data_IF_444342648829
#
_entry.id   IF_444342648829
#
_cell.length_a   1.000
_cell.length_b   1.000
_cell.length_c   1.000
_cell.angle_alpha   90.00
_cell.angle_beta   90.00
_cell.angle_gamma   90.00
#
_symmetry.space_group_name_H-M   'P 1'
#
loop_
_entity.id
_entity.type
_entity.pdbx_description
1 polymer ?
#
# COMPACT_ATOMS: atom_id res chain seq x y z
N UNK A 1 -28.39 -3.61 74.23
CA UNK A 1 -29.39 -2.10 73.65
C UNK A 1 -30.03 -3.24 72.54
N UNK A 2 -31.56 -2.64 72.37
CA UNK A 2 -32.38 -3.48 71.18
C UNK A 2 -32.11 -2.76 70.02
N UNK A 3 -32.73 -3.43 69.12
CA UNK A 3 -32.66 -3.15 67.38
C UNK A 3 -33.97 -2.39 67.67
N UNK A 4 -33.97 -1.27 67.18
CA UNK A 4 -35.42 -0.09 67.14
C UNK A 4 -36.20 -0.67 65.77
N UNK A 5 -35.67 -1.54 65.06
CA UNK A 5 -36.87 -2.38 64.48
C UNK A 5 -37.42 -3.32 64.31
N UNK A 6 -36.48 -4.33 64.83
CA UNK A 6 -37.07 -5.82 64.88
C UNK A 6 -36.68 -6.73 66.36
N UNK A 7 -36.42 -5.09 67.54
CA UNK A 7 -36.53 -5.57 68.42
C UNK A 7 -35.46 -6.71 69.46
N UNK A 8 -34.99 -7.00 68.76
CA UNK A 8 -33.34 -7.81 68.95
C UNK A 8 -32.88 -7.23 69.79
N UNK A 9 -32.00 -8.33 71.02
CA UNK A 9 -30.78 -7.56 71.43
C UNK A 9 -29.20 -7.55 70.72
N UNK A 10 -28.98 -6.23 71.01
CA UNK A 10 -27.87 -6.02 70.59
C UNK A 10 -26.36 -5.92 71.52
N UNK A 11 -25.73 -6.42 70.72
CA UNK A 11 -24.67 -6.28 71.78
C UNK A 11 -23.84 -5.01 71.85
N UNK A 12 -23.09 -4.48 72.48
CA UNK A 12 -22.75 -3.18 72.57
C UNK A 12 -21.72 -2.59 71.28
N UNK A 13 -21.02 -3.42 71.12
CA UNK A 13 -20.08 -3.02 69.46
C UNK A 13 -20.51 -3.74 67.94
N UNK A 14 -21.77 -4.06 68.05
CA UNK A 14 -22.38 -4.60 66.80
C UNK A 14 -22.97 -2.85 66.18
N UNK A 15 -22.43 -2.94 65.17
CA UNK A 15 -22.22 -1.82 64.25
C UNK A 15 -23.75 -1.89 63.31
N UNK A 16 -24.52 -3.35 63.27
CA UNK A 16 -25.85 -3.74 62.88
C UNK A 16 -26.00 -4.61 63.33
N UNK A 17 -27.46 -4.60 63.54
CA UNK A 17 -28.57 -5.38 63.50
C UNK A 17 -28.17 -6.79 63.46
N UNK A 18 -27.89 -7.65 63.83
CA UNK A 18 -27.70 -9.01 62.80
C UNK A 18 -28.87 -9.69 62.15
N UNK A 19 -30.51 -9.48 62.75
CA UNK A 19 -31.49 -10.48 62.40
C UNK A 19 -32.24 -9.38 61.26
N UNK A 20 -31.88 -7.80 61.10
CA UNK A 20 -32.50 -7.41 60.07
C UNK A 20 -31.76 -6.06 59.25
N UNK A 21 -30.43 -5.70 60.01
CA UNK A 21 -29.27 -5.48 59.05
C UNK A 21 -29.30 -3.48 59.04
N UNK A 22 -30.70 -3.10 60.67
CA UNK A 22 -30.97 -1.84 60.74
C UNK A 22 -29.20 -1.60 61.39
N UNK A 23 -28.82 0.04 60.96
CA UNK A 23 -27.63 0.36 61.27
C UNK A 23 -27.84 0.62 62.70
N UNK A 24 -26.81 0.36 64.08
CA UNK A 24 -27.28 0.67 65.35
C UNK A 24 -26.73 2.28 65.83
N UNK A 25 -27.05 2.17 66.73
CA UNK A 25 -26.22 3.64 67.36
C UNK A 25 -24.37 4.06 67.39
N UNK A 26 -23.97 2.58 67.32
CA UNK A 26 -22.89 2.50 67.28
C UNK A 26 -22.11 2.31 66.20
N UNK A 27 -22.83 1.82 65.03
CA UNK A 27 -22.10 1.38 63.80
C UNK A 27 -22.92 3.27 63.33
N UNK A 28 -23.45 3.60 63.45
CA UNK A 28 -23.78 5.32 63.34
C UNK A 28 -22.54 5.72 63.85
N UNK A 29 -21.91 6.15 64.97
CA UNK A 29 -21.39 6.82 65.70
C UNK A 29 -19.71 6.79 64.84
N UNK A 30 -19.40 5.17 64.43
CA UNK A 30 -18.38 4.57 63.98
C UNK A 30 -18.28 4.45 62.07
N UNK A 31 -19.32 4.78 62.00
CA UNK A 31 -19.45 5.49 60.22
C UNK A 31 -19.30 6.96 59.97
N UNK A 32 -19.94 7.53 61.43
CA UNK A 32 -19.47 9.41 61.44
C UNK A 32 -18.43 9.64 61.59
N UNK A 33 -17.44 8.89 62.60
CA UNK A 33 -16.13 9.19 62.48
C UNK A 33 -15.10 8.64 61.55
N UNK A 34 -15.33 7.42 60.64
CA UNK A 34 -14.87 7.19 59.56
C UNK A 34 -14.74 8.07 58.42
N UNK A 35 -16.24 8.96 57.95
CA UNK A 35 -16.95 9.78 57.01
C UNK A 35 -15.63 11.16 56.91
N UNK A 36 -14.98 11.39 57.93
CA UNK A 36 -14.39 13.08 58.07
C UNK A 36 -12.62 12.23 57.66
N UNK A 37 -12.46 10.87 58.31
CA UNK A 37 -11.13 10.62 57.74
C UNK A 37 -10.98 9.74 56.31
N UNK A 38 -11.94 9.46 55.63
CA UNK A 38 -11.79 9.62 54.18
C UNK A 38 -11.93 10.39 53.42
N UNK A 39 -12.16 12.28 53.50
CA UNK A 39 -12.64 12.88 52.55
C UNK A 39 -11.69 13.74 52.83
N UNK A 40 -10.75 13.85 53.55
CA UNK A 40 -9.15 14.62 53.29
C UNK A 40 -8.16 14.92 53.28
N UNK A 41 -7.86 13.79 53.46
CA UNK A 41 -6.38 12.72 52.65
C UNK A 41 -6.21 12.40 51.04
N UNK A 42 -7.51 11.59 51.30
CA UNK A 42 -7.23 10.24 49.72
C UNK A 42 -7.48 11.49 48.71
N UNK A 43 -8.56 12.14 48.65
CA UNK A 43 -8.84 12.97 47.46
C UNK A 43 -7.62 13.70 46.89
N UNK A 44 -6.94 14.84 47.42
CA UNK A 44 -6.09 15.33 47.22
C UNK A 44 -4.40 14.63 46.93
N UNK A 45 -4.60 13.56 47.57
CA UNK A 45 -3.23 12.50 46.86
C UNK A 45 -4.02 11.82 45.77
N UNK A 46 -5.03 11.79 45.64
CA UNK A 46 -5.67 11.32 44.26
C UNK A 46 -5.15 12.16 42.77
N UNK A 47 -5.81 13.53 43.21
CA UNK A 47 -5.91 14.56 42.81
C UNK A 47 -4.52 14.94 41.71
N UNK A 48 -3.09 14.85 42.67
CA UNK A 48 -1.85 14.85 42.41
C UNK A 48 -0.99 13.70 41.50
N UNK A 49 -1.02 12.46 42.10
CA UNK A 49 -1.20 11.21 41.33
C UNK A 49 -1.86 11.42 40.39
N UNK A 50 -2.87 11.58 39.97
CA UNK A 50 -3.56 11.87 38.16
C UNK A 50 -2.85 13.20 38.03
N UNK A 51 -2.07 14.27 38.01
CA UNK A 51 -1.92 15.06 37.77
C UNK A 51 -0.39 14.98 37.40
N UNK A 52 0.58 14.04 38.64
CA UNK A 52 1.65 13.25 37.76
C UNK A 52 1.76 12.58 36.65
N UNK A 53 0.57 12.00 36.99
CA UNK A 53 0.06 10.58 35.52
C UNK A 53 0.39 11.39 34.43
N UNK A 54 -0.66 12.74 34.34
CA UNK A 54 -0.70 13.67 33.11
C UNK A 54 0.40 14.44 33.04
N UNK A 55 1.16 14.75 33.63
CA UNK A 55 2.17 15.80 33.28
C UNK A 55 3.37 14.96 32.59
N UNK A 56 3.53 13.00 33.94
CA UNK A 56 4.53 12.61 33.09
C UNK A 56 4.06 11.94 31.44
N UNK A 57 2.77 11.69 31.09
CA UNK A 57 2.48 11.38 30.19
C UNK A 57 2.38 12.37 28.52
N UNK A 58 2.23 13.75 29.34
CA UNK A 58 2.60 14.59 28.23
C UNK A 58 4.28 14.59 27.82
N UNK A 59 4.85 14.88 29.07
CA UNK A 59 6.32 15.05 28.57
C UNK A 59 6.63 13.91 27.98
N UNK A 60 6.58 12.59 28.25
CA UNK A 60 6.97 11.02 27.15
C UNK A 60 5.99 11.45 25.74
N UNK A 61 4.93 12.00 25.87
CA UNK A 61 4.58 12.33 24.43
C UNK A 61 5.04 13.55 23.68
N UNK A 62 5.94 14.21 24.06
CA UNK A 62 6.61 15.19 24.05
C UNK A 62 8.25 15.10 23.53
N UNK A 63 8.80 13.80 24.22
CA UNK A 63 10.24 13.38 24.10
C UNK A 63 9.91 12.73 23.18
N UNK A 64 9.01 11.36 23.05
CA UNK A 64 8.77 10.30 22.28
C UNK A 64 8.20 10.48 20.69
N UNK A 65 7.26 11.20 21.31
CA UNK A 65 6.43 11.54 20.33
C UNK A 65 5.06 10.47 19.73
N UNK A 66 5.30 10.13 18.43
CA UNK A 66 4.76 8.85 18.47
C UNK A 66 5.13 7.48 18.37
N UNK A 67 6.19 7.45 18.75
CA UNK A 67 6.89 6.23 19.29
C UNK A 67 6.13 5.49 20.25
N UNK A 68 5.63 6.64 21.39
CA UNK A 68 5.41 5.79 22.25
C UNK A 68 4.07 4.83 21.92
N UNK A 69 3.31 5.02 20.92
CA UNK A 69 2.42 4.01 20.83
C UNK A 69 2.55 2.85 19.85
N UNK A 70 3.91 2.67 19.25
CA UNK A 70 4.74 1.69 18.89
C UNK A 70 4.13 0.03 19.38
N UNK A 71 4.42 0.00 20.71
CA UNK A 71 3.74 -1.49 21.23
C UNK A 71 2.47 -1.50 20.93
N UNK A 72 1.08 -0.52 20.76
CA UNK A 72 0.18 -0.54 20.27
C UNK A 72 0.02 -1.43 19.34
N UNK A 73 0.52 -0.59 18.32
CA UNK A 73 0.91 -1.06 16.96
C UNK A 73 1.21 -2.23 16.18
N UNK A 74 2.42 -2.60 17.22
CA UNK A 74 3.24 -4.05 16.78
C UNK A 74 1.90 -5.34 17.44
N UNK A 75 1.10 -4.92 18.71
CA UNK A 75 0.45 -5.84 18.51
C UNK A 75 -0.92 -5.90 18.02
N UNK A 76 -1.07 -4.46 17.24
CA UNK A 76 -2.35 -4.63 16.16
C UNK A 76 -1.84 -5.64 15.01
N UNK A 77 -0.50 -5.34 14.28
CA UNK A 77 -0.03 -6.10 13.94
C UNK A 77 -0.33 -7.65 13.90
N UNK A 78 -0.08 -8.18 15.08
CA UNK A 78 -0.23 -9.39 15.35
C UNK A 78 -1.70 -9.93 15.56
N UNK A 79 -2.43 -8.81 15.90
CA UNK A 79 -3.72 -9.29 15.98
C UNK A 79 -4.49 -9.43 14.86
N UNK A 80 -3.92 -8.58 13.88
CA UNK A 80 -4.21 -8.68 12.41
C UNK A 80 -3.63 -9.77 11.80
N UNK A 81 -2.42 -9.82 11.99
CA UNK A 81 -1.88 -11.42 11.18
C UNK A 81 -2.80 -12.97 11.70
N UNK A 82 -3.28 -13.10 13.10
CA UNK A 82 -4.22 -13.66 13.60
C UNK A 82 -5.14 -14.19 13.00
N UNK A 83 -5.61 -12.81 12.89
CA UNK A 83 -7.29 -12.86 12.33
C UNK A 83 -7.13 -13.29 11.30
N UNK A 84 -6.49 -12.58 10.42
CA UNK A 84 -6.34 -13.51 8.43
C UNK A 84 -5.22 -14.35 8.72
N UNK A 85 -4.52 -15.14 8.96
CA UNK A 85 -3.22 -16.47 9.13
C UNK A 85 -2.70 -15.68 8.54
N UNK A 86 -2.15 -14.52 8.03
CA UNK A 86 -0.74 -14.23 7.74
C UNK A 86 0.00 -12.79 8.04
N UNK A 87 0.80 -12.53 7.79
CA UNK A 87 1.49 -10.86 8.00
C UNK A 87 0.49 -9.98 6.76
N UNK A 88 0.09 -9.30 7.43
CA UNK A 88 -0.91 -7.63 7.11
C UNK A 88 0.22 -6.68 7.11
N UNK A 89 0.00 -5.29 5.84
CA UNK A 89 0.64 -4.16 6.11
C UNK A 89 -0.55 -3.09 7.23
N UNK A 90 -0.43 -2.43 8.25
CA UNK A 90 -1.31 -1.65 8.91
C UNK A 90 -1.09 0.27 8.22
N UNK A 91 -0.59 0.24 7.27
CA UNK A 91 -0.39 1.23 6.58
C UNK A 91 -1.37 1.32 5.61
N UNK A 92 -2.62 2.49 5.87
CA UNK A 92 -3.47 2.36 4.44
C UNK A 92 -3.06 3.41 3.21
N UNK A 93 -3.28 2.43 2.19
CA UNK A 93 -3.02 2.93 1.09
C UNK A 93 -4.69 3.62 0.50
N UNK A 94 -5.52 3.29 0.90
CA UNK A 94 -7.22 3.68 0.17
C UNK A 94 -6.97 5.37 0.57
N UNK A 95 -6.57 6.15 1.29
CA UNK A 95 -6.82 7.58 1.92
C UNK A 95 -7.70 8.27 0.66
N UNK A 96 -8.59 9.21 0.50
CA UNK A 96 -8.95 9.48 -0.09
C UNK A 96 -9.15 11.39 0.39
N UNK A 97 -9.05 12.59 0.02
CA UNK A 97 -9.04 13.65 0.50
C UNK A 97 -9.77 14.42 -0.87
N UNK A 98 -10.97 15.44 0.02
CA UNK A 98 -11.45 16.46 -0.65
C UNK A 98 -11.40 18.01 -0.51
N UNK A 99 -12.10 18.29 -1.70
CA UNK A 99 -12.11 20.29 -1.55
C UNK A 99 -10.46 20.73 -1.36
N UNK A 100 -9.15 19.93 -1.95
CA UNK A 100 -8.21 20.23 -2.06
C UNK A 100 -7.98 21.14 -3.14
N UNK A 101 -7.56 22.17 -3.14
CA UNK A 101 -6.81 23.21 -4.15
C UNK A 101 -5.41 23.31 -4.40
N UNK A 102 -5.18 22.71 -5.75
CA UNK A 102 -3.38 23.11 -5.60
C UNK A 102 -2.80 23.68 -7.34
N UNK A 103 -2.00 24.45 -7.64
CA UNK A 103 -1.88 25.02 -8.46
C UNK A 103 -0.36 24.42 -8.98
N UNK A 104 0.43 23.58 -8.42
CA UNK A 104 1.34 22.86 -9.40
C UNK A 104 1.85 21.53 -9.36
N UNK A 105 2.16 20.51 -10.34
CA UNK A 105 2.75 19.55 -10.43
C UNK A 105 3.02 18.99 -9.49
N UNK A 106 4.26 20.10 -8.28
CA UNK A 106 5.28 19.88 -7.49
C UNK A 106 4.36 19.62 -6.38
N UNK A 107 3.31 20.56 -5.95
CA UNK A 107 2.62 20.05 -4.73
C UNK A 107 1.87 18.99 -4.61
N UNK A 108 0.95 18.59 -5.37
CA UNK A 108 0.01 17.03 -5.68
C UNK A 108 1.39 15.94 -4.99
N UNK A 109 2.55 16.26 -5.78
CA UNK A 109 3.89 15.09 -5.39
C UNK A 109 4.23 15.17 -4.04
N UNK A 110 3.95 16.47 -3.58
CA UNK A 110 4.10 16.46 -2.16
C UNK A 110 2.83 16.19 -1.15
N UNK A 111 1.83 16.18 -1.78
CA UNK A 111 0.59 15.40 -0.92
C UNK A 111 1.00 13.84 -0.70
N UNK A 112 1.42 13.33 -2.22
CA UNK A 112 1.40 12.17 -2.53
C UNK A 112 2.85 11.38 -1.02
N UNK A 113 3.46 11.97 -1.39
CA UNK A 113 4.95 12.12 -0.39
C UNK A 113 4.40 11.95 1.31
N UNK A 114 3.60 13.08 1.20
CA UNK A 114 2.90 13.16 3.07
C UNK A 114 1.61 12.12 3.29
N UNK A 115 1.41 11.39 2.37
CA UNK A 115 0.42 10.62 2.40
C UNK A 115 0.66 9.51 3.34
N UNK A 116 1.87 8.51 2.22
CA UNK A 116 2.45 7.58 3.37
C UNK A 116 3.28 8.02 3.97
N UNK A 117 4.53 9.26 4.63
CA UNK A 117 5.13 9.34 5.33
C UNK A 117 4.35 9.84 6.81
N UNK A 118 3.11 10.28 6.40
CA UNK A 118 2.06 10.33 8.16
C UNK A 118 2.09 9.22 8.97
N UNK A 119 2.19 8.04 7.97
CA UNK A 119 1.98 6.85 8.28
C UNK A 119 3.19 6.29 8.51
N UNK A 120 4.27 6.45 8.51
CA UNK A 120 6.01 5.69 8.22
C UNK A 120 5.96 5.41 10.06
N UNK A 121 5.33 6.33 10.73
CA UNK A 121 5.78 5.53 12.64
C UNK A 121 5.09 4.64 12.59
N UNK A 122 4.19 3.47 12.35
CA UNK A 122 3.44 2.60 12.11
C UNK A 122 4.26 1.54 11.74
N UNK A 123 5.47 1.84 11.08
CA UNK A 123 6.20 1.05 10.36
C UNK A 123 6.67 0.39 11.18
N UNK A 124 7.82 -0.69 11.16
CA UNK A 124 8.45 -1.72 11.57
C UNK A 124 9.69 -0.70 11.35
N UNK A 125 10.58 -0.11 12.40
CA UNK A 125 11.59 0.45 12.04
C UNK A 125 12.91 -0.49 11.81
N UNK A 126 13.34 -0.40 10.35
CA UNK A 126 14.45 -1.18 9.86
C UNK A 126 15.14 0.13 8.78
N UNK A 127 16.24 0.06 9.36
CA UNK A 127 17.13 1.34 8.48
C UNK A 127 17.72 1.11 7.43
N UNK A 128 17.35 -0.28 7.48
CA UNK A 128 18.09 -1.05 5.63
C UNK A 128 17.44 -0.87 4.76
N UNK A 129 15.81 -0.99 4.95
CA UNK A 129 14.72 -1.10 4.30
C UNK A 129 14.94 0.46 4.26
N UNK A 130 14.97 1.31 5.59
CA UNK A 130 14.63 2.37 4.66
C UNK A 130 15.57 3.64 4.06
N UNK A 131 16.80 2.92 3.83
CA UNK A 131 17.60 3.27 2.41
C UNK A 131 17.31 2.58 1.46
N UNK A 132 16.80 1.64 1.31
CA UNK A 132 16.53 0.88 0.10
C UNK A 132 15.59 1.73 -1.03
N UNK A 133 14.45 2.22 0.41
CA UNK A 133 13.14 3.22 -0.20
C UNK A 133 13.49 4.13 -0.53
N UNK A 134 14.47 4.93 -0.36
CA UNK A 134 15.13 5.95 -0.16
C UNK A 134 16.24 6.02 -1.61
N UNK A 135 16.63 5.16 -1.92
CA UNK A 135 17.43 4.61 -3.16
C UNK A 135 16.79 4.88 -4.13
N UNK A 136 15.66 4.04 -3.94
CA UNK A 136 14.78 3.93 -5.14
C UNK A 136 14.09 5.25 -5.41
N UNK A 137 13.69 5.80 -4.32
CA UNK A 137 12.76 7.01 -4.65
C UNK A 137 13.75 8.13 -5.59
N UNK A 138 14.85 8.34 -4.98
CA UNK A 138 15.53 9.44 -5.62
C UNK A 138 16.36 8.72 -7.04
N UNK A 139 16.74 7.43 -6.93
CA UNK A 139 17.48 7.39 -8.32
C UNK A 139 16.77 7.18 -9.40
N UNK A 140 15.40 6.90 -9.60
CA UNK A 140 14.61 6.65 -10.31
C UNK A 140 13.01 7.73 -9.93
N UNK A 141 13.20 8.76 -8.97
CA UNK A 141 12.17 9.80 -9.24
C UNK A 141 10.60 9.15 -9.30
N UNK A 142 10.69 8.04 -8.04
CA UNK A 142 9.79 7.48 -7.79
C UNK A 142 9.37 8.44 -6.45
N UNK A 143 8.19 9.28 -6.60
CA UNK A 143 8.01 10.17 -5.46
C UNK A 143 7.51 9.37 -3.51
N UNK A 144 7.04 8.14 -4.20
CA UNK A 144 6.58 7.46 -2.67
C UNK A 144 7.45 6.04 -2.65
N UNK A 145 8.15 5.49 -2.11
CA UNK A 145 8.37 4.12 -1.88
C UNK A 145 7.94 3.69 -0.36
N UNK A 146 7.00 2.48 -0.28
CA UNK A 146 7.20 2.04 0.82
C UNK A 146 6.84 0.78 0.95
N UNK A 147 8.69 -0.09 1.48
CA UNK A 147 8.71 -1.24 1.89
C UNK A 147 8.80 -1.45 3.03
N UNK A 148 8.37 -0.58 3.84
CA UNK A 148 8.74 -0.38 5.17
C UNK A 148 8.33 -1.61 6.57
N UNK A 149 7.24 -2.14 5.94
CA UNK A 149 6.80 -3.77 6.80
C UNK A 149 7.46 -5.27 5.84
N UNK A 150 8.28 -4.94 4.78
CA UNK A 150 8.90 -5.64 4.27
C UNK A 150 10.18 -6.20 5.01
N UNK A 151 10.77 -7.94 4.86
CA UNK A 151 11.94 -8.00 5.00
C UNK A 151 13.17 -7.42 4.16
N UNK A 152 14.42 -7.31 4.73
CA UNK A 152 15.45 -6.56 3.91
C UNK A 152 15.72 -7.70 2.94
N UNK A 153 15.97 -8.53 2.75
CA UNK A 153 16.14 -9.51 1.54
C UNK A 153 14.92 -9.56 0.73
N UNK A 154 13.90 -9.70 0.67
CA UNK A 154 12.71 -9.36 -0.19
C UNK A 154 12.96 -7.80 -0.49
N UNK A 155 13.12 -6.68 0.38
CA UNK A 155 12.93 -5.74 -0.27
C UNK A 155 14.64 -4.99 -0.82
N UNK A 156 15.53 -6.16 -0.76
CA UNK A 156 16.76 -5.73 -1.66
C UNK A 156 16.45 -6.28 -2.94
N UNK A 157 15.66 -7.70 -3.18
CA UNK A 157 15.02 -8.03 -4.45
C UNK A 157 14.38 -7.18 -5.31
N UNK A 158 13.44 -6.74 -5.05
CA UNK A 158 12.23 -6.11 -5.10
C UNK A 158 13.07 -4.31 -5.85
N UNK A 159 13.86 -3.89 -5.52
CA UNK A 159 14.92 -2.90 -5.31
C UNK A 159 15.88 -3.13 -6.58
N UNK A 160 16.23 -4.70 -6.94
CA UNK A 160 16.91 -5.05 -8.41
C UNK A 160 16.37 -5.25 -9.14
N UNK A 161 14.97 -5.88 -9.11
CA UNK A 161 14.15 -5.90 -10.35
C UNK A 161 13.68 -4.02 -10.73
N UNK A 162 13.36 -3.40 -9.60
CA UNK A 162 13.61 -1.62 -10.38
C UNK A 162 14.46 -1.19 -11.09
N UNK A 163 15.41 -1.51 -10.27
CA UNK A 163 17.08 -1.02 -10.66
C UNK A 163 17.21 -1.20 -12.20
N UNK A 164 17.27 -3.10 -12.65
CA UNK A 164 17.58 -3.53 -13.62
C UNK A 164 16.71 -3.01 -14.83
N UNK A 165 15.08 -3.12 -14.36
CA UNK A 165 13.91 -2.75 -15.56
C UNK A 165 14.50 -0.82 -15.85
N UNK A 166 14.77 0.01 -15.03
CA UNK A 166 15.23 1.20 -15.15
C UNK A 166 16.54 1.32 -15.96
N UNK A 167 17.24 -0.04 -15.44
CA UNK A 167 18.64 0.15 -16.71
C UNK A 167 18.41 -0.05 -17.91
N UNK A 168 16.98 -0.87 -18.11
CA UNK A 168 16.89 -1.75 -19.22
C UNK A 168 15.94 -0.73 -20.53
N UNK A 169 15.22 0.19 -19.89
CA UNK A 169 14.19 1.77 -20.51
C UNK A 169 14.37 2.55 -19.54
N UNK A 170 15.61 3.07 -19.96
CA UNK A 170 15.96 3.97 -18.57
C UNK A 170 15.00 5.57 -19.19
N UNK A 171 14.53 5.74 -20.21
CA UNK A 171 13.59 7.00 -20.56
C UNK A 171 12.25 6.88 -19.97
N UNK A 172 12.10 6.28 -19.15
CA UNK A 172 11.07 5.94 -18.50
C UNK A 172 10.69 6.61 -16.79
N UNK A 173 11.81 7.39 -16.44
CA UNK A 173 11.78 8.23 -15.00
C UNK A 173 10.36 9.26 -14.61
N UNK A 174 9.83 9.21 -13.67
CA UNK A 174 9.54 10.79 -13.52
C UNK A 174 7.96 10.45 -13.72
N UNK A 175 7.24 9.34 -14.17
CA UNK A 175 5.72 8.84 -14.10
C UNK A 175 5.30 8.22 -12.95
N UNK A 176 6.37 7.31 -12.84
CA UNK A 176 5.41 6.19 -11.47
C UNK A 176 5.54 7.18 -10.36
N UNK A 177 4.39 7.25 -9.94
CA UNK A 177 4.44 8.31 -8.50
C UNK A 177 4.67 7.37 -7.08
N UNK A 178 4.41 6.24 -7.03
CA UNK A 178 3.73 5.70 -5.50
C UNK A 178 4.49 3.73 -6.04
N UNK A 179 5.42 2.94 -5.18
CA UNK A 179 5.45 1.70 -4.82
C UNK A 179 5.07 1.62 -3.66
N UNK A 180 3.85 0.68 -3.22
CA UNK A 180 3.74 0.35 -1.83
C UNK A 180 3.09 -0.87 -1.38
N UNK A 181 3.03 -1.95 -0.34
CA UNK A 181 2.56 -2.65 0.39
C UNK A 181 1.31 -2.31 0.42
N UNK A 182 0.63 -3.31 0.82
CA UNK A 182 -1.14 -3.34 0.54
C UNK A 182 -2.15 -4.44 0.75
N UNK A 183 -2.53 -4.38 1.49
CA UNK A 183 -3.95 -5.26 1.73
C UNK A 183 -4.51 -5.49 0.90
N UNK A 184 -4.64 -6.26 -0.26
CA UNK A 184 -6.01 -6.90 -1.19
C UNK A 184 -6.91 -7.05 -0.58
N UNK A 185 -8.39 -7.39 -0.78
CA UNK A 185 -9.58 -7.28 -0.49
C UNK A 185 -9.29 -9.20 0.16
N UNK A 186 -8.89 -9.98 -0.71
CA UNK A 186 -8.48 -10.95 -1.42
C UNK A 186 -6.89 -11.60 -1.00
N UNK A 187 -6.76 -13.34 -0.78
CA UNK A 187 -5.21 -13.70 -0.64
C UNK A 187 -5.32 -13.90 -2.49
N UNK A 188 -6.10 -13.90 -3.56
CA UNK A 188 -6.02 -14.61 -4.49
C UNK A 188 -6.19 -13.52 -5.36
N UNK A 189 -6.56 -12.15 -5.56
CA UNK A 189 -7.05 -10.85 -6.13
C UNK A 189 -5.83 -10.51 -6.90
N UNK A 190 -4.40 -10.45 -6.50
CA UNK A 190 -3.39 -10.17 -7.30
C UNK A 190 -2.29 -10.28 -6.55
N UNK A 191 -0.81 -10.72 -6.93
CA UNK A 191 0.88 -10.57 -6.22
C UNK A 191 1.01 -9.25 -6.53
N UNK A 192 1.04 -8.41 -7.41
CA UNK A 192 1.60 -6.94 -7.73
C UNK A 192 0.21 -6.68 -8.52
N UNK A 193 0.02 -5.29 -9.03
CA UNK A 193 -0.93 -4.66 -9.57
C UNK A 193 -0.35 -3.57 -9.73
N UNK A 194 -0.32 -2.96 -11.11
CA UNK A 194 -0.12 -1.36 -12.03
C UNK A 194 -1.30 -0.95 -11.94
N UNK A 195 -1.73 0.39 -11.31
CA UNK A 195 -2.76 1.21 -11.02
C UNK A 195 -2.52 2.27 -12.05
N UNK A 196 -3.25 2.96 -13.34
CA UNK A 196 -2.56 3.77 -13.80
C UNK A 196 -3.17 4.82 -13.34
N UNK A 197 -3.98 4.78 -12.65
CA UNK A 197 -5.00 6.21 -12.10
C UNK A 197 -5.50 5.79 -11.11
N UNK A 198 -5.21 6.06 -9.67
CA UNK A 198 -5.81 5.89 -8.82
C UNK A 198 -5.74 7.10 -8.26
N UNK A 199 -6.99 7.94 -8.57
CA UNK A 199 -7.25 9.25 -8.00
C UNK A 199 -7.79 9.20 -6.57
N UNK A 200 -6.93 9.98 -6.17
CA UNK A 200 -7.42 10.02 -4.31
C UNK A 200 -7.01 11.48 -3.89
N UNK A 201 -7.31 12.40 -4.46
CA UNK A 201 -7.74 13.56 -4.26
C UNK A 201 -8.87 14.39 -4.83
N UNK A 202 -9.68 14.65 -4.51
CA UNK A 202 -10.97 15.21 -5.11
C UNK A 202 -11.83 14.35 -5.74
N UNK A 203 -11.81 13.22 -5.82
CA UNK A 203 -12.80 12.39 -6.64
C UNK A 203 -14.46 12.59 -6.80
N UNK A 204 -14.80 12.70 -8.10
CA UNK A 204 -15.81 13.10 -8.62
C UNK A 204 -16.24 14.55 -7.57
N UNK A 205 -15.41 15.44 -7.82
CA UNK A 205 -15.95 16.30 -7.33
C UNK A 205 -15.54 17.32 -8.88
N UNK A 206 -16.29 18.80 -9.21
CA UNK A 206 -15.96 19.56 -9.99
C UNK A 206 -14.49 19.85 -10.48
N UNK A 207 -14.20 19.41 -11.42
CA UNK A 207 -12.61 19.55 -11.35
C UNK A 207 -12.52 21.50 -12.27
N UNK A 208 -13.30 22.08 -12.41
CA UNK A 208 -13.56 23.83 -12.48
C UNK A 208 -13.28 24.46 -11.42
N UNK A 209 -13.81 23.78 -10.10
CA UNK A 209 -13.68 24.38 -8.73
C UNK A 209 -12.65 23.71 -8.14
N UNK A 210 -11.97 22.39 -8.39
CA UNK A 210 -11.21 21.39 -7.58
C UNK A 210 -10.50 20.59 -8.52
N UNK A 211 -9.07 20.75 -8.55
CA UNK A 211 -8.46 20.03 -9.04
C UNK A 211 -8.09 17.98 -8.75
N UNK A 212 -7.78 17.60 -9.62
CA UNK A 212 -8.08 16.19 -9.08
C UNK A 212 -6.18 15.54 -9.02
N UNK A 213 -6.11 14.77 -8.12
CA UNK A 213 -4.63 14.02 -8.12
C UNK A 213 -4.89 12.56 -7.83
N UNK A 214 -4.15 12.26 -9.04
CA UNK A 214 -3.39 10.28 -9.56
C UNK A 214 -2.39 10.23 -8.76
N UNK A 215 -2.26 9.07 -8.19
CA UNK A 215 -1.68 8.45 -8.01
C UNK A 215 -1.49 7.43 -9.60
N UNK A 216 -0.12 7.22 -10.01
CA UNK A 216 0.13 5.22 -10.73
C UNK A 216 1.30 5.10 -10.14
N UNK A 217 0.93 4.05 -9.76
CA UNK A 217 1.29 3.02 -8.91
C UNK A 217 1.07 1.28 -8.83
N UNK A 218 2.29 1.17 -8.29
CA UNK A 218 2.98 -0.20 -8.28
C UNK A 218 2.23 -0.81 -6.68
N UNK A 219 1.10 -1.49 -6.62
CA UNK A 219 0.35 -2.32 -5.37
C UNK A 219 1.06 -3.29 -5.21
N UNK A 220 2.04 -3.80 -4.03
CA UNK A 220 2.24 -5.40 -3.70
C UNK A 220 1.52 -5.68 -2.71
N UNK A 221 1.31 -7.08 -2.73
CA UNK A 221 -0.16 -7.53 -1.41
C UNK A 221 0.90 -7.97 -0.91
N UNK A 222 0.50 -7.55 0.67
CA UNK A 222 0.98 -7.87 1.55
C UNK A 222 1.31 -9.67 1.94
N UNK A 223 -0.24 -10.06 1.12
CA UNK A 223 0.31 -11.30 1.67
C UNK A 223 1.67 -13.06 0.52
N UNK A 224 2.30 -12.01 -0.52
CA UNK A 224 3.11 -12.46 -1.12
C UNK A 224 3.73 -11.86 -0.13
N UNK A 225 4.56 -10.57 -0.50
CA UNK A 225 5.64 -9.89 -0.02
C UNK A 225 5.70 -9.62 1.52
N UNK A 226 5.09 -9.48 2.72
CA UNK A 226 5.45 -9.71 4.20
C UNK A 226 5.53 -11.23 4.48
N UNK A 227 5.02 -12.82 3.54
CA UNK A 227 4.91 -13.65 3.99
C UNK A 227 6.41 -14.69 3.33
N UNK A 228 7.13 -14.70 3.66
CA UNK A 228 8.85 -15.37 3.01
C UNK A 228 7.92 -17.12 2.57
N UNK A 229 7.40 -17.87 3.55
CA UNK A 229 6.95 -18.91 3.67
C UNK A 229 6.15 -19.09 1.91
N UNK A 230 5.16 -18.03 1.93
CA UNK A 230 4.72 -18.08 0.81
C UNK A 230 5.33 -18.23 -0.46
N UNK A 231 6.38 -17.04 -0.37
CA UNK A 231 7.22 -16.93 -1.82
C UNK A 231 8.13 -17.96 -2.20
N UNK A 232 8.33 -18.94 -1.15
CA UNK A 232 9.03 -19.85 -1.10
C UNK A 232 8.43 -20.89 -1.83
N UNK A 233 7.20 -20.89 -1.99
CA UNK A 233 6.31 -22.74 -3.22
C UNK A 233 6.40 -21.92 -4.31
N UNK A 234 7.07 -21.20 -5.20
CA UNK A 234 7.02 -20.58 -6.19
C UNK A 234 5.79 -20.82 -7.71
N UNK A 235 6.34 -20.19 -8.14
CA UNK A 235 5.08 -19.64 -9.08
C UNK A 235 4.34 -21.10 -9.84
N UNK A 236 3.79 -21.06 -10.34
CA UNK A 236 2.81 -22.32 -11.44
C UNK A 236 3.86 -22.02 -12.65
N UNK A 237 4.69 -23.56 -12.83
CA UNK A 237 5.04 -23.59 -14.13
C UNK A 237 4.67 -23.50 -15.47
N UNK A 238 5.15 -23.28 -16.67
CA UNK A 238 4.83 -23.21 -17.73
C UNK A 238 3.96 -21.74 -17.58
N UNK A 239 3.52 -20.84 -17.13
CA UNK A 239 2.71 -19.86 -16.86
C UNK A 239 3.13 -18.77 -17.24
N UNK A 240 3.83 -18.53 -16.43
CA UNK A 240 4.75 -16.85 -16.82
C UNK A 240 6.18 -17.52 -17.68
N UNK A 241 6.97 -16.71 -17.63
CA UNK A 241 8.61 -16.79 -18.26
C UNK A 241 8.95 -17.60 -17.14
N UNK A 242 10.01 -18.25 -18.00
CA UNK A 242 10.87 -19.38 -17.59
C UNK A 242 11.86 -18.25 -16.44
N UNK A 243 12.13 -19.05 -15.28
CA UNK A 243 12.85 -18.39 -13.83
C UNK A 243 12.22 -17.37 -13.50
N UNK A 244 10.54 -17.38 -13.07
CA UNK A 244 10.14 -16.28 -12.90
C UNK A 244 9.94 -16.59 -11.40
N UNK A 245 9.95 -15.84 -10.55
CA UNK A 245 9.78 -15.41 -9.01
C UNK A 245 8.59 -14.43 -8.77
N UNK A 246 7.90 -14.52 -7.76
CA UNK A 246 7.19 -13.33 -7.47
C UNK A 246 7.76 -12.09 -7.09
N UNK A 247 9.08 -12.06 -6.91
CA UNK A 247 9.70 -10.48 -7.20
C UNK A 247 9.68 -9.93 -8.50
N UNK A 248 10.06 -10.50 -9.55
CA UNK A 248 10.08 -10.93 -10.33
C UNK A 248 8.57 -10.27 -11.34
N UNK A 249 7.49 -10.39 -10.53
CA UNK A 249 6.41 -9.99 -11.05
C UNK A 249 6.17 -8.60 -11.47
N UNK A 250 6.73 -7.78 -10.32
CA UNK A 250 7.26 -6.48 -10.53
C UNK A 250 7.81 -5.58 -12.07
N UNK A 251 8.52 -6.80 -12.68
CA UNK A 251 9.27 -6.75 -13.94
C UNK A 251 7.75 -6.57 -14.66
N UNK A 252 7.17 -7.27 -14.72
CA UNK A 252 5.50 -7.44 -15.18
C UNK A 252 4.85 -6.16 -14.91
N UNK A 253 4.48 -5.94 -13.73
CA UNK A 253 3.81 -4.70 -13.50
C UNK A 253 4.63 -3.46 -14.53
N UNK A 254 5.77 -3.21 -14.25
CA UNK A 254 6.69 -2.45 -14.34
C UNK A 254 6.43 -2.30 -16.48
N UNK A 255 6.14 -3.48 -17.02
CA UNK A 255 5.68 -3.74 -18.40
C UNK A 255 4.45 -2.93 -18.41
N UNK A 256 3.18 -2.78 -17.64
CA UNK A 256 2.24 -2.19 -18.07
C UNK A 256 2.93 -0.87 -17.77
N UNK A 257 3.39 -0.36 -16.62
CA UNK A 257 3.96 0.93 -16.39
C UNK A 257 4.44 1.69 -17.58
N UNK A 258 5.29 1.15 -18.43
CA UNK A 258 6.59 1.24 -19.71
C UNK A 258 5.37 1.60 -20.58
N UNK A 259 4.37 0.81 -20.81
CA UNK A 259 3.33 1.01 -21.90
C UNK A 259 2.63 2.13 -21.69
N UNK A 260 1.78 2.64 -20.57
CA UNK A 260 1.38 4.15 -20.20
C UNK A 260 2.86 5.12 -20.41
N UNK A 261 3.69 5.01 -20.30
CA UNK A 261 4.82 6.11 -20.47
C UNK A 261 5.05 6.18 -22.04
N UNK A 262 5.18 5.06 -23.24
CA UNK A 262 5.06 5.38 -24.24
C UNK A 262 3.83 5.92 -24.77
N UNK A 263 2.75 5.53 -24.40
CA UNK A 263 1.39 6.00 -25.14
C UNK A 263 1.39 7.46 -24.56
N UNK A 264 1.31 7.74 -23.33
CA UNK A 264 1.88 9.73 -22.99
C UNK A 264 2.98 10.64 -23.55
N UNK A 265 3.96 9.49 -24.15
CA UNK A 265 5.46 10.54 -24.88
C UNK A 265 4.72 10.33 -26.13
N UNK A 266 3.60 9.38 -26.90
CA UNK A 266 3.49 9.62 -28.24
C UNK A 266 2.38 11.04 -28.09
N UNK A 267 2.07 11.28 -27.14
CA UNK A 267 0.80 11.81 -27.33
C UNK A 267 1.38 13.47 -26.51
N UNK A 268 2.91 13.80 -26.74
CA UNK A 268 3.14 14.93 -25.67
C UNK A 268 2.62 15.00 -24.47
N UNK A 269 2.42 14.08 -23.47
CA UNK A 269 1.89 14.20 -21.98
C UNK A 269 3.14 14.33 -21.07
N UNK A 270 3.17 15.06 -20.12
CA UNK A 270 4.67 14.85 -19.24
C UNK A 270 4.18 13.92 -18.25
N UNK A 271 2.71 13.68 -17.48
CA UNK A 271 2.05 13.17 -16.49
C UNK A 271 1.03 13.91 -16.58
N UNK A 272 0.02 12.07 -15.92
CA UNK A 272 -1.34 12.60 -15.60
C UNK A 272 -1.67 12.79 -13.80
N UNK A 273 -0.59 13.02 -13.29
CA UNK A 273 -0.43 12.89 -12.12
C UNK A 273 -1.42 14.24 -11.66
N UNK A 274 -1.98 15.51 -11.76
CA UNK A 274 -2.58 16.59 -11.91
C UNK A 274 -3.57 16.83 -12.99
N UNK A 275 -4.30 16.84 -12.71
CA UNK A 275 -5.51 17.28 -13.57
C UNK A 275 -6.03 18.37 -13.22
N UNK A 276 -6.47 19.28 -14.03
CA UNK A 276 -7.07 20.68 -14.05
C UNK A 276 -8.05 20.42 -15.17
N UNK A 277 -8.63 22.14 -15.23
CA UNK A 277 -9.95 22.51 -16.51
C UNK A 277 -8.81 22.30 -17.81
N UNK A 278 -7.64 22.42 -17.29
CA UNK A 278 -7.15 22.40 -19.05
C UNK A 278 -6.28 21.86 -19.83
N UNK A 279 -5.97 20.67 -18.83
CA UNK A 279 -5.55 19.04 -19.47
C UNK A 279 -7.04 17.67 -19.57
N UNK A 280 -7.75 18.51 -18.61
CA UNK A 280 -8.82 17.22 -18.74
C UNK A 280 -9.16 15.98 -19.82
N UNK A 281 -9.38 17.02 -20.75
CA UNK A 281 -9.28 16.54 -22.26
C UNK A 281 -8.78 15.83 -23.30
N UNK A 282 -7.29 15.51 -22.27
CA UNK A 282 -6.37 14.94 -22.84
C UNK A 282 -6.22 13.72 -21.84
N UNK A 283 -6.59 14.26 -20.55
CA UNK A 283 -6.48 12.63 -19.58
C UNK A 283 -7.78 11.88 -19.77
N UNK A 284 -8.53 12.08 -20.32
CA UNK A 284 -9.64 11.53 -20.49
C UNK A 284 -9.34 10.72 -21.85
N UNK A 285 -8.86 11.53 -23.33
CA UNK A 285 -8.42 10.49 -24.23
C UNK A 285 -7.55 9.77 -23.82
N UNK A 286 -6.55 9.44 -22.89
CA UNK A 286 -5.90 8.70 -22.51
C UNK A 286 -6.40 7.40 -21.56
N UNK A 287 -7.09 7.62 -20.79
CA UNK A 287 -7.91 6.95 -19.87
C UNK A 287 -8.99 5.90 -20.80
N UNK A 288 -9.78 6.78 -22.26
CA UNK A 288 -10.51 5.58 -23.03
C UNK A 288 -9.38 4.88 -23.87
N UNK A 289 -8.41 5.54 -24.27
CA UNK A 289 -7.30 4.50 -25.16
C UNK A 289 -6.71 3.10 -23.89
N UNK A 290 -6.16 3.68 -22.78
CA UNK A 290 -5.85 2.39 -22.05
C UNK A 290 -7.30 1.56 -22.03
N UNK A 291 -8.60 2.12 -21.10
CA UNK A 291 -9.78 0.91 -21.24
C UNK A 291 -10.09 0.01 -22.29
N UNK A 292 -9.71 1.08 -23.84
CA UNK A 292 -10.20 0.02 -24.69
C UNK A 292 -8.96 -0.79 -25.13
N UNK A 293 -8.17 -0.69 -24.60
CA UNK A 293 -6.73 -1.69 -25.08
C UNK A 293 -5.77 -1.58 -26.60
N UNK A 294 -6.85 -0.35 -27.16
CA UNK A 294 -6.19 0.04 -28.47
C UNK A 294 -4.72 -0.07 -28.69
N UNK A 295 -4.06 1.19 -27.62
CA UNK A 295 -2.55 1.34 -28.18
C UNK A 295 -1.71 0.08 -28.01
N UNK A 296 -2.17 -0.76 -26.89
CA UNK A 296 -1.84 -2.27 -26.64
C UNK A 296 -1.81 -3.06 -27.95
N UNK A 297 -2.86 -3.27 -28.25
CA UNK A 297 -3.26 -3.76 -29.06
C UNK A 297 -2.37 -3.46 -30.87
N UNK A 298 -2.09 -2.08 -31.10
CA UNK A 298 -1.13 -1.29 -32.40
C UNK A 298 0.18 -2.25 -31.69
N UNK A 299 0.69 -2.03 -30.61
CA UNK A 299 2.21 -2.19 -30.63
C UNK A 299 2.35 -3.86 -30.71
N UNK A 300 1.52 -4.61 -30.39
CA UNK A 300 1.92 -5.98 -30.66
C UNK A 300 1.72 -6.42 -32.21
N UNK A 301 0.55 -5.79 -32.48
CA UNK A 301 0.55 -5.86 -34.16
C UNK A 301 2.01 -5.37 -35.18
N UNK A 302 2.39 -4.32 -34.53
CA UNK A 302 3.70 -3.66 -35.47
C UNK A 302 4.55 -5.02 -34.92
N UNK A 303 4.57 -5.13 -33.67
CA UNK A 303 5.86 -6.32 -33.47
C UNK A 303 5.27 -7.96 -34.19
N UNK A 304 4.39 -8.32 -34.42
CA UNK A 304 4.29 -9.41 -35.27
C UNK A 304 4.34 -9.08 -36.75
N UNK A 305 3.74 -8.35 -37.40
CA UNK A 305 4.73 -7.68 -38.76
C UNK A 305 5.83 -7.60 -38.85
N UNK A 306 6.71 -6.63 -37.92
CA UNK A 306 8.43 -6.64 -37.59
C UNK A 306 8.73 -8.32 -37.70
N UNK A 307 8.19 -9.11 -37.10
CA UNK A 307 8.54 -10.14 -36.57
C UNK A 307 8.66 -10.97 -37.97
N UNK A 308 7.20 -11.50 -38.61
CA UNK A 308 7.13 -11.74 -40.12
C UNK A 308 8.32 -11.48 -41.26
N UNK A 309 7.86 -9.97 -41.28
CA UNK A 309 9.18 -9.72 -41.92
C UNK A 309 10.90 -9.80 -41.82
N UNK A 310 11.07 -9.88 -40.54
CA UNK A 310 12.14 -9.65 -39.76
C UNK A 310 12.84 -11.73 -40.61
N UNK A 311 12.11 -12.24 -39.66
CA UNK A 311 12.14 -14.01 -40.13
C UNK A 311 11.37 -14.35 -41.36
N UNK A 312 11.23 -13.65 -42.39
CA UNK A 312 10.38 -14.39 -43.53
C UNK A 312 9.23 -15.61 -43.27
N UNK A 313 8.44 -15.03 -42.38
CA UNK A 313 7.18 -16.19 -41.81
C UNK A 313 6.09 -15.65 -41.82
N UNK A 314 4.72 -16.33 -41.52
CA UNK A 314 3.70 -15.63 -41.44
C UNK A 314 2.78 -16.37 -39.62
N UNK A 315 3.58 -15.77 -38.71
CA UNK A 315 3.31 -16.55 -37.61
C UNK A 315 1.61 -15.86 -37.09
N UNK A 316 1.25 -16.74 -36.44
CA UNK A 316 -0.25 -16.23 -36.22
C UNK A 316 -0.10 -15.20 -34.53
N UNK A 317 -1.23 -14.73 -34.37
CA UNK A 317 -1.17 -13.91 -33.07
C UNK A 317 -1.06 -15.10 -31.64
N UNK A 318 -1.52 -16.36 -31.77
CA UNK A 318 -2.03 -16.86 -31.28
C UNK A 318 -0.49 -17.82 -30.86
N UNK A 319 0.24 -17.93 -31.68
CA UNK A 319 1.80 -18.48 -31.76
C UNK A 319 2.68 -17.68 -31.45
N UNK A 320 2.42 -16.14 -31.93
CA UNK A 320 3.31 -15.31 -31.75
C UNK A 320 3.02 -15.08 -29.82
N UNK A 321 2.05 -15.22 -29.05
CA UNK A 321 1.94 -14.85 -27.86
C UNK A 321 2.11 -16.00 -26.74
N UNK A 322 2.10 -17.04 -27.52
CA UNK A 322 2.80 -18.25 -26.73
C UNK A 322 4.17 -18.67 -26.99
N UNK A 323 4.79 -17.78 -27.84
CA UNK A 323 6.46 -18.06 -27.44
C UNK A 323 6.50 -17.14 -26.41
N UNK A 324 6.24 -16.23 -25.93
CA UNK A 324 5.87 -15.42 -24.88
C UNK A 324 5.70 -16.22 -23.29
N UNK A 325 5.27 -16.54 -22.85
CA UNK A 325 4.57 -17.41 -22.22
C UNK A 325 3.19 -18.12 -22.32
N UNK A 326 2.97 -18.65 -21.29
CA UNK A 326 1.80 -19.40 -20.87
C UNK A 326 0.41 -18.12 -20.47
N UNK A 327 1.07 -17.33 -19.72
CA UNK A 327 -0.05 -16.15 -19.51
C UNK A 327 -0.44 -14.78 -20.47
N UNK A 328 0.58 -14.94 -21.49
CA UNK A 328 0.42 -13.85 -22.46
C UNK A 328 -0.72 -14.68 -23.80
N UNK A 329 -0.75 -15.88 -23.79
CA UNK A 329 -1.67 -16.75 -24.16
C UNK A 329 -2.74 -16.72 -24.20
N UNK A 330 -2.85 -16.13 -22.73
CA UNK A 330 -4.62 -16.08 -22.26
C UNK A 330 -5.73 -15.46 -23.10
N UNK A 331 -6.61 -15.99 -23.49
CA UNK A 331 -7.74 -15.45 -24.53
C UNK A 331 -8.67 -15.09 -23.15
N UNK A 332 -8.80 -13.41 -23.53
CA UNK A 332 -10.38 -12.63 -22.89
C UNK A 332 -11.39 -12.96 -23.69
N UNK A 333 -12.62 -13.84 -23.66
CA UNK A 333 -13.30 -13.93 -24.80
C UNK A 333 -12.67 -14.40 -25.93
N UNK A 334 -12.98 -13.46 -27.04
CA UNK A 334 -12.44 -14.18 -28.43
C UNK A 334 -11.11 -13.47 -28.87
N UNK A 335 -10.50 -13.04 -27.96
CA UNK A 335 -8.44 -12.65 -27.93
C UNK A 335 -8.11 -12.68 -26.74
N UNK A 336 -6.57 -12.14 -27.59
CA UNK A 336 -5.82 -11.91 -25.98
C UNK A 336 -5.78 -10.57 -25.08
N UNK A 337 -5.27 -10.59 -24.19
CA UNK A 337 -5.20 -9.14 -23.67
C UNK A 337 -4.23 -8.61 -23.73
N UNK A 338 -3.83 -7.87 -24.82
CA UNK A 338 -2.70 -7.33 -25.16
C UNK A 338 -1.73 -6.48 -24.33
N UNK A 339 -2.05 -5.71 -23.27
CA UNK A 339 -1.96 -5.06 -21.94
C UNK A 339 -0.85 -6.63 -21.39
N UNK A 340 -1.50 -7.53 -21.07
CA UNK A 340 -0.77 -8.57 -20.81
C UNK A 340 0.37 -8.97 -21.62
N UNK A 341 0.06 -9.04 -22.94
CA UNK A 341 1.16 -9.40 -23.81
C UNK A 341 2.65 -9.03 -23.79
N UNK A 342 2.00 -7.07 -23.72
CA UNK A 342 3.64 -6.46 -23.36
C UNK A 342 3.96 -6.91 -21.90
N UNK A 343 3.14 -6.85 -21.29
CA UNK A 343 3.98 -6.91 -19.66
C UNK A 343 4.57 -8.35 -19.56
N UNK A 344 4.49 -9.19 -19.72
CA UNK A 344 5.32 -11.02 -20.16
C UNK A 344 6.03 -10.61 -21.28
N UNK A 345 6.07 -9.77 -22.37
CA UNK A 345 7.08 -9.73 -22.81
C UNK A 345 8.85 -8.68 -22.15
N UNK A 346 8.42 -7.80 -21.48
CA UNK A 346 8.81 -7.06 -20.61
C UNK A 346 9.38 -8.07 -19.33
N UNK A 347 8.21 -8.49 -19.06
CA UNK A 347 8.86 -9.74 -17.82
C UNK A 347 10.30 -10.86 -18.58
N UNK A 348 10.02 -11.16 -19.35
CA UNK A 348 10.92 -12.13 -20.14
C UNK A 348 12.31 -11.55 -20.39
N UNK A 349 11.93 -10.34 -20.81
CA UNK A 349 13.61 -9.35 -21.34
C UNK A 349 14.05 -8.94 -19.84
N UNK A 350 13.36 -8.80 -18.70
CA UNK A 350 13.83 -9.02 -17.49
C UNK A 350 14.63 -10.30 -16.57
N UNK A 351 14.03 -11.29 -17.36
CA UNK A 351 14.55 -12.35 -17.27
C UNK A 351 15.70 -13.00 -18.04
N UNK A 352 16.16 -12.87 -19.05
CA UNK A 352 16.52 -13.20 -19.90
C UNK A 352 17.41 -12.28 -20.90
N UNK A 353 17.08 -11.35 -21.02
CA UNK A 353 17.41 -10.07 -21.98
C UNK A 353 17.52 -10.80 -23.13
N UNK A 354 19.11 -10.78 -24.21
CA UNK A 354 18.97 -11.00 -25.68
C UNK A 354 18.58 -12.62 -25.44
N UNK A 355 18.67 -13.41 -24.84
CA UNK A 355 17.91 -14.39 -24.91
C UNK A 355 16.97 -14.86 -24.64
N UNK A 356 15.76 -13.74 -24.57
CA UNK A 356 14.32 -13.88 -24.31
C UNK A 356 13.65 -14.24 -25.55
N UNK A 357 12.55 -14.70 -25.59
CA UNK A 357 11.81 -15.55 -27.17
C UNK A 357 11.70 -14.10 -28.01
N UNK A 358 12.38 -14.36 -28.85
CA UNK A 358 12.23 -13.80 -30.70
C UNK A 358 10.90 -13.12 -30.70
N UNK A 359 10.04 -13.51 -30.10
CA UNK A 359 8.46 -12.50 -29.78
C UNK A 359 8.76 -11.74 -29.00
N UNK A 360 9.30 -11.93 -27.81
CA UNK A 360 9.80 -10.68 -26.74
C UNK A 360 10.51 -9.51 -27.24
N UNK A 361 11.53 -10.04 -27.74
CA UNK A 361 12.42 -8.92 -28.40
C UNK A 361 11.85 -8.21 -29.53
N UNK A 362 10.70 -8.41 -30.26
CA UNK A 362 10.38 -7.33 -31.27
C UNK A 362 9.08 -6.18 -30.36
N UNK A 363 8.64 -6.65 -29.18
CA UNK A 363 7.73 -6.04 -28.70
C UNK A 363 8.79 -5.21 -27.99
N UNK A 364 10.32 -5.43 -27.21
CA UNK A 364 11.30 -4.63 -26.66
C UNK A 364 11.36 -3.92 -27.59
N UNK A 365 11.99 -4.04 -28.83
CA UNK A 365 12.42 -3.17 -29.95
C UNK A 365 11.43 -1.88 -30.10
N UNK A 366 10.12 -1.89 -30.43
CA UNK A 366 9.40 -1.01 -30.61
C UNK A 366 9.15 -0.21 -29.30
N UNK A 367 9.03 -0.98 -28.04
CA UNK A 367 8.73 -0.19 -27.00
C UNK A 367 10.01 0.88 -26.87
N UNK A 368 11.28 0.13 -26.78
CA UNK A 368 12.15 0.82 -26.87
C UNK A 368 12.52 2.17 -27.97
N UNK A 369 11.78 2.29 -29.22
CA UNK A 369 11.78 2.94 -30.35
C UNK A 369 11.02 4.42 -29.43
N UNK A 370 9.54 4.08 -29.21
CA UNK A 370 8.74 4.81 -28.58
C UNK A 370 8.99 5.49 -27.36
N UNK A 371 10.13 4.96 -26.52
CA UNK A 371 10.68 6.07 -25.54
C UNK A 371 12.07 6.53 -25.64
N UNK A 372 12.74 6.95 -26.62
CA UNK A 372 13.57 7.60 -27.39
C UNK A 372 12.53 9.04 -27.45
#
# INVERSE_FOLDING_TARGET
>A
MKCIKCNEELEADDNFCPTCGELTPHGYLSLKDNKLRYKENNIGLLFTLTSIIIISFIAMTLISGKDMFRPYIELQKEISSLKYGYKVSIINTNNKYTKVTLSTKAEAINLIKQDITKQSWKCKRNINVSIIEKEVSENYNIPSVSLCDVDEDVSSKIKEVITVTYQLFPNIKGYLTNITITNAPSNEDYIAYFNPTNTFINNNLDIKEYNKVNKTEILLNSYYFLNKDILSKGLKENWYPNNASYESLIAHELGHYITLVTLLKQNNIDNITLVTKDNINNYQKILNILKEGTYSKELVGEAIESYNKKYNTNISLEDFTKNISGYASQKIKESVNYDEVIAEAVHDYYLHRDSSSTSSLEIINILKERLQ
#
